data_IF_843304853523
#
_entry.id   IF_843304853523
#
_cell.length_a   1.000
_cell.length_b   1.000
_cell.length_c   1.000
_cell.angle_alpha   90.00
_cell.angle_beta   90.00
_cell.angle_gamma   90.00
#
_symmetry.space_group_name_H-M   'P 1'
#
loop_
_entity.id
_entity.type
_entity.pdbx_description
1 polymer ?
#
# COMPACT_ATOMS: atom_id res chain seq x y z
N UNK A 1 22.30 5.36 2.63
CA UNK A 1 21.23 5.02 3.06
C UNK A 1 21.73 4.13 4.44
N UNK A 2 21.10 5.21 5.52
CA UNK A 2 21.41 4.63 7.18
C UNK A 2 20.79 3.34 7.59
N UNK A 3 21.64 2.38 8.39
CA UNK A 3 21.10 0.88 9.04
C UNK A 3 19.61 1.13 8.99
N UNK A 4 19.46 1.98 9.38
CA UNK A 4 17.49 2.01 9.70
C UNK A 4 17.03 2.18 8.86
N UNK A 5 17.37 3.22 7.63
CA UNK A 5 16.36 2.91 6.41
C UNK A 5 16.66 1.60 5.66
N UNK A 6 17.92 1.08 6.08
CA UNK A 6 18.13 -0.71 5.38
C UNK A 6 17.48 -1.33 6.16
N UNK A 7 17.30 -1.21 7.56
CA UNK A 7 15.82 -2.67 7.63
C UNK A 7 14.74 -1.93 7.73
N UNK A 8 14.78 -0.67 7.50
CA UNK A 8 12.90 -0.56 7.20
C UNK A 8 12.32 -0.88 6.04
N UNK A 9 13.56 -0.83 4.66
CA UNK A 9 13.09 -1.43 3.33
C UNK A 9 13.46 -2.98 3.66
N UNK A 10 14.25 -3.72 4.12
CA UNK A 10 14.30 -5.17 4.72
C UNK A 10 12.87 -5.81 5.07
N UNK A 11 12.24 -5.43 6.08
CA UNK A 11 11.01 -5.46 6.90
C UNK A 11 10.16 -5.53 5.64
N UNK A 12 10.23 -3.98 4.86
CA UNK A 12 8.59 -4.02 4.25
C UNK A 12 8.80 -4.68 2.92
N UNK A 13 10.01 -5.26 2.32
CA UNK A 13 9.85 -6.08 1.63
C UNK A 13 9.65 -8.02 1.96
N UNK A 14 10.01 -7.92 3.03
CA UNK A 14 9.40 -9.16 4.02
C UNK A 14 8.21 -9.51 4.14
N UNK A 15 7.11 -8.31 4.61
CA UNK A 15 6.00 -8.20 4.71
C UNK A 15 5.23 -7.92 3.55
N UNK A 16 5.92 -7.34 2.39
CA UNK A 16 5.14 -7.62 1.15
C UNK A 16 5.01 -8.96 0.82
N UNK A 17 6.10 -9.77 0.87
CA UNK A 17 5.69 -11.20 0.32
C UNK A 17 5.68 -12.21 1.58
N UNK A 18 5.55 -11.91 2.39
CA UNK A 18 5.66 -13.30 3.75
C UNK A 18 4.51 -12.88 4.88
N UNK A 19 3.89 -11.74 4.75
CA UNK A 19 3.26 -11.06 5.70
C UNK A 19 4.05 -10.90 6.77
N UNK A 20 3.21 -10.06 7.94
CA UNK A 20 3.87 -9.93 9.22
C UNK A 20 4.24 -10.90 9.90
N UNK A 21 3.43 -12.47 9.88
CA UNK A 21 3.73 -13.75 10.72
C UNK A 21 4.98 -13.95 10.03
N UNK A 22 5.03 -14.32 8.73
CA UNK A 22 6.18 -14.37 7.98
C UNK A 22 7.56 -13.35 8.02
N UNK A 23 7.65 -12.62 8.84
CA UNK A 23 8.57 -11.48 9.09
C UNK A 23 9.21 -11.28 10.38
N UNK A 24 9.77 -12.95 10.52
CA UNK A 24 10.55 -13.01 11.88
C UNK A 24 11.86 -12.37 12.33
N UNK A 25 12.37 -12.39 13.57
CA UNK A 25 13.79 -11.75 13.60
C UNK A 25 14.74 -12.34 12.85
N UNK A 26 14.87 -13.88 12.79
CA UNK A 26 15.84 -14.63 11.77
C UNK A 26 15.58 -14.21 10.40
N UNK A 27 14.45 -14.29 9.64
CA UNK A 27 14.74 -13.67 8.64
C UNK A 27 14.49 -12.30 8.48
N UNK A 28 14.12 -11.64 8.73
CA UNK A 28 14.98 -10.39 9.04
C UNK A 28 16.61 -10.21 8.85
N UNK A 29 16.70 -10.96 9.91
CA UNK A 29 18.53 -10.89 9.92
C UNK A 29 19.06 -11.72 8.79
N UNK A 30 18.52 -12.94 8.50
CA UNK A 30 19.19 -13.29 7.11
C UNK A 30 18.69 -12.61 5.77
N UNK A 31 17.74 -11.43 5.66
CA UNK A 31 17.19 -10.68 4.25
C UNK A 31 18.30 -9.30 4.26
N UNK A 32 18.28 -8.90 5.39
CA UNK A 32 19.08 -7.22 6.07
C UNK A 32 20.55 -7.26 6.15
N UNK A 33 21.06 -8.77 6.58
CA UNK A 33 22.40 -8.74 6.48
C UNK A 33 23.05 -8.02 7.79
N UNK A 34 21.87 -7.69 8.19
CA UNK A 34 22.75 -7.09 9.85
C UNK A 34 22.81 -7.67 11.12
N UNK A 35 23.83 -7.38 11.99
CA UNK A 35 23.73 -7.70 13.14
C UNK A 35 22.67 -7.72 13.87
N UNK A 36 21.97 -8.69 14.75
CA UNK A 36 20.79 -8.34 15.63
C UNK A 36 21.20 -7.38 17.01
N UNK A 37 21.95 -7.04 16.72
CA UNK A 37 22.77 -6.01 17.89
C UNK A 37 22.09 -4.87 17.21
N UNK A 38 22.42 -4.75 15.66
CA UNK A 38 22.05 -3.51 14.90
C UNK A 38 20.40 -3.11 15.13
N UNK A 39 19.64 -4.06 14.86
CA UNK A 39 18.14 -3.72 14.93
C UNK A 39 17.84 -3.12 16.12
N UNK A 40 18.39 -3.71 17.57
CA UNK A 40 18.10 -3.39 18.97
C UNK A 40 18.56 -1.56 19.35
N UNK A 41 19.63 -1.43 18.51
CA UNK A 41 20.56 -0.13 18.31
C UNK A 41 19.33 1.02 17.77
N UNK A 42 19.18 0.30 16.38
CA UNK A 42 18.04 1.00 15.66
C UNK A 42 16.49 1.50 16.39
N UNK A 43 15.97 0.04 16.81
CA UNK A 43 14.96 0.08 17.18
C UNK A 43 14.81 -0.69 18.50
N UNK A 44 14.94 0.05 19.76
CA UNK A 44 14.96 -0.76 21.10
C UNK A 44 13.56 -1.44 21.27
N UNK A 45 12.40 -1.40 20.85
CA UNK A 45 11.61 -1.89 21.16
C UNK A 45 11.55 -3.15 20.26
N UNK A 46 12.54 -3.42 19.39
CA UNK A 46 12.88 -4.37 18.68
C UNK A 46 11.97 -4.68 17.19
N UNK A 47 11.20 -5.98 16.94
CA UNK A 47 10.87 -6.03 15.64
C UNK A 47 9.68 -5.54 15.64
N UNK A 48 8.97 -5.40 16.75
CA UNK A 48 7.47 -4.80 16.70
C UNK A 48 7.20 -3.67 16.16
N UNK A 49 8.27 -2.67 16.95
CA UNK A 49 8.64 -1.30 17.23
C UNK A 49 9.33 -1.13 15.15
N UNK A 50 10.11 -1.81 14.85
CA UNK A 50 10.83 -1.81 13.35
C UNK A 50 9.56 -1.92 12.01
N UNK A 51 8.65 -2.91 12.22
CA UNK A 51 7.28 -3.60 11.52
C UNK A 51 6.33 -2.34 11.63
N UNK A 52 6.47 -1.48 12.76
CA UNK A 52 5.25 -0.86 12.83
C UNK A 52 5.53 0.30 11.82
N UNK A 53 7.03 0.90 11.78
CA UNK A 53 7.96 1.75 11.67
C UNK A 53 7.80 1.68 9.86
N UNK A 54 7.89 0.81 9.61
CA UNK A 54 8.20 0.08 8.23
C UNK A 54 6.83 0.39 7.67
N UNK A 55 6.05 -0.09 8.44
CA UNK A 55 4.12 0.28 7.77
C UNK A 55 3.91 1.72 7.87
N UNK A 56 4.30 2.23 8.49
CA UNK A 56 3.96 3.58 8.42
C UNK A 56 4.74 4.58 7.16
N UNK A 57 6.32 4.15 6.80
CA UNK A 57 7.16 4.39 6.31
C UNK A 57 6.21 4.28 4.77
N UNK A 58 5.81 2.77 4.53
CA UNK A 58 5.75 2.42 3.61
C UNK A 58 3.35 3.11 3.08
N UNK A 59 3.29 3.57 3.82
CA UNK A 59 1.83 4.12 4.36
C UNK A 59 2.24 5.52 3.31
N UNK A 60 2.84 6.61 4.18
CA UNK A 60 3.32 7.47 3.76
C UNK A 60 3.42 7.45 2.56
N UNK A 61 4.26 6.88 2.34
CA UNK A 61 5.10 6.42 0.29
C UNK A 61 4.00 6.35 -0.02
N UNK A 62 3.17 5.10 0.22
CA UNK A 62 2.25 4.98 -0.75
C UNK A 62 0.98 6.36 -1.11
N UNK A 63 0.22 6.57 0.28
CA UNK A 63 -0.01 7.87 0.26
C UNK A 63 0.12 9.08 -0.29
N UNK A 64 1.39 9.53 -0.71
CA UNK A 64 2.00 10.77 -1.11
C UNK A 64 1.83 10.25 -2.98
N UNK A 65 2.39 8.65 -3.12
CA UNK A 65 1.37 8.48 -4.91
C UNK A 65 -0.09 8.89 -4.76
N UNK A 66 -0.49 8.66 -4.36
CA UNK A 66 -2.27 8.57 -4.50
C UNK A 66 -2.19 10.48 -4.72
N UNK A 67 -1.83 11.00 -3.42
CA UNK A 67 -1.85 12.37 -3.93
C UNK A 67 -1.41 13.20 -4.50
N UNK A 68 -0.34 12.73 -5.14
CA UNK A 68 0.92 13.52 -6.25
C UNK A 68 0.36 13.73 -7.19
N UNK A 69 -0.85 13.22 -7.87
CA UNK A 69 -1.51 13.59 -9.23
C UNK A 69 -2.50 15.18 -8.94
N UNK A 70 -2.14 15.76 -9.08
CA UNK A 70 -3.13 17.04 -9.09
C UNK A 70 -4.16 17.09 -10.83
N UNK A 71 -5.28 17.63 -10.72
CA UNK A 71 -6.58 17.23 -11.76
C UNK A 71 -7.19 16.08 -11.16
N UNK A 72 -7.85 15.60 -12.81
CA UNK A 72 -8.72 14.91 -13.05
C UNK A 72 -8.71 13.03 -12.70
N UNK A 73 -9.67 13.25 -11.35
CA UNK A 73 -9.94 12.11 -10.55
C UNK A 73 -9.71 10.63 -11.72
N UNK A 74 -10.00 10.50 -12.87
CA UNK A 74 -9.68 9.16 -13.60
C UNK A 74 -8.57 8.94 -13.91
N UNK A 75 -7.45 10.09 -14.07
CA UNK A 75 -5.70 10.30 -13.94
C UNK A 75 -5.52 9.98 -12.98
N UNK A 76 -5.50 10.02 -11.77
CA UNK A 76 -5.39 9.78 -10.43
C UNK A 76 -5.46 8.24 -10.47
N UNK A 77 -6.64 7.48 -10.80
CA UNK A 77 -6.56 6.08 -10.41
C UNK A 77 -5.50 5.31 -11.57
N UNK A 78 -5.47 6.46 -12.80
CA UNK A 78 -4.85 5.50 -13.72
C UNK A 78 -3.19 5.20 -12.92
N UNK A 79 -2.71 6.26 -12.62
CA UNK A 79 -1.51 6.45 -12.32
C UNK A 79 -1.44 5.34 -11.12
N UNK A 80 -2.39 5.55 -10.06
CA UNK A 80 -1.95 4.23 -8.87
C UNK A 80 -2.13 3.16 -9.90
N UNK A 81 -2.96 2.37 -10.87
CA UNK A 81 -2.83 1.23 -11.34
C UNK A 81 -1.41 1.15 -12.17
N UNK A 82 -0.90 2.15 -12.35
CA UNK A 82 0.25 2.01 -13.35
C UNK A 82 1.66 2.19 -12.13
N UNK A 83 1.58 2.30 -10.97
CA UNK A 83 2.16 2.62 -9.87
C UNK A 83 2.75 0.91 -9.44
N UNK A 84 1.05 0.58 -9.32
CA UNK A 84 1.15 -0.83 -8.79
C UNK A 84 1.70 -2.15 -10.09
N UNK A 85 1.25 -2.04 -11.20
CA UNK A 85 2.11 -3.02 -12.18
C UNK A 85 3.59 -2.64 -12.00
N UNK A 86 3.91 -1.65 -11.54
CA UNK A 86 5.58 -1.31 -11.32
C UNK A 86 6.29 -2.06 -10.09
N UNK A 87 5.47 -2.04 -9.25
CA UNK A 87 5.83 -2.50 -8.02
C UNK A 87 5.98 -4.21 -8.54
N UNK A 88 4.70 -4.55 -8.75
CA UNK A 88 4.50 -6.00 -8.97
C UNK A 88 5.96 -6.69 -10.46
N UNK A 89 5.98 -5.89 -10.77
CA UNK A 89 7.10 -6.54 -12.15
C UNK A 89 8.71 -6.25 -11.50
N UNK A 90 8.84 -5.15 -10.70
CA UNK A 90 9.98 -5.40 -10.13
C UNK A 90 10.29 -6.09 -9.09
N UNK A 91 9.36 -6.69 -8.24
CA UNK A 91 9.21 -7.66 -7.04
C UNK A 91 8.96 -9.29 -7.91
N UNK A 92 8.75 -9.46 -9.49
CA UNK A 92 8.33 -10.77 -10.15
C UNK A 92 7.36 -11.24 -9.64
N UNK A 93 6.25 -10.35 -9.54
CA UNK A 93 5.02 -10.62 -8.98
C UNK A 93 4.88 -11.62 -7.76
N UNK A 94 5.90 -11.17 -6.53
CA UNK A 94 5.95 -12.18 -5.50
C UNK A 94 5.46 -11.40 -4.34
N UNK A 95 5.28 -9.54 -4.78
CA UNK A 95 5.39 -8.69 -3.43
C UNK A 95 4.08 -8.14 -3.43
N UNK A 96 3.35 -8.11 -2.73
CA UNK A 96 1.59 -7.37 -2.34
C UNK A 96 1.66 -6.09 -1.96
N UNK A 97 0.76 -5.66 -1.55
CA UNK A 97 0.36 -4.31 -0.20
C UNK A 97 1.01 -4.97 1.05
N UNK A 98 2.34 -3.93 1.41
CA UNK A 98 2.64 -3.58 2.78
C UNK A 98 0.97 -3.68 3.91
N UNK A 99 0.32 -2.74 3.33
CA UNK A 99 -0.52 -1.96 4.59
C UNK A 99 -1.72 -3.39 4.72
N UNK A 100 -2.19 -3.42 3.38
CA UNK A 100 -3.06 -5.00 3.00
C UNK A 100 -2.32 -6.29 4.02
N UNK A 101 -1.18 -6.31 4.22
CA UNK A 101 -0.76 -7.50 4.69
C UNK A 101 -0.21 -7.24 6.45
N UNK A 102 -0.35 -5.87 6.92
CA UNK A 102 -0.12 -5.60 8.07
C UNK A 102 -1.52 -5.42 8.81
N UNK A 103 -2.73 -5.24 8.14
CA UNK A 103 -4.05 -5.63 8.96
C UNK A 103 -4.19 -6.61 8.79
N UNK A 104 -4.31 -7.92 8.28
CA UNK A 104 -4.37 -9.09 8.53
C UNK A 104 -3.61 -9.49 9.07
N UNK A 105 -1.86 -9.35 9.62
CA UNK A 105 -1.23 -9.28 10.43
C UNK A 105 -1.72 -9.02 11.81
N UNK A 106 -2.80 -8.21 12.10
CA UNK A 106 -3.19 -7.31 13.15
C UNK A 106 -2.66 -8.30 14.92
N UNK A 107 -2.51 -9.47 14.96
CA UNK A 107 -2.44 -10.42 16.13
C UNK A 107 -1.38 -9.83 16.29
N UNK A 108 0.07 -10.12 15.15
CA UNK A 108 0.91 -10.51 15.77
C UNK A 108 1.90 -8.58 15.31
N UNK A 109 1.68 -8.02 14.92
CA UNK A 109 1.45 -6.39 15.14
C UNK A 109 0.71 -5.63 14.96
N UNK A 110 0.23 -5.57 16.10
CA UNK A 110 -0.95 -4.45 16.36
C UNK A 110 -0.81 -3.28 16.17
N UNK A 111 0.29 -2.39 16.43
CA UNK A 111 0.82 -1.13 16.19
C UNK A 111 0.73 -0.95 14.30
N UNK A 112 1.58 -1.87 13.91
CA UNK A 112 1.43 -1.69 12.28
C UNK A 112 0.20 -1.51 11.80
N UNK A 113 -0.97 -2.93 12.26
CA UNK A 113 -2.08 -2.92 12.04
C UNK A 113 -2.86 -1.62 12.15
N UNK A 114 -2.59 -0.67 13.17
CA UNK A 114 -3.27 0.59 13.12
C UNK A 114 -2.83 1.82 12.41
N UNK A 115 -1.05 1.41 12.32
CA UNK A 115 -0.60 2.36 10.97
C UNK A 115 -0.90 2.27 9.85
N UNK A 116 -1.53 0.94 9.48
CA UNK A 116 -2.32 0.15 8.08
C UNK A 116 -3.66 1.23 8.24
N UNK A 117 -4.45 1.17 8.96
CA UNK A 117 -5.30 1.70 9.15
C UNK A 117 -5.38 2.93 8.73
N UNK A 118 -5.07 3.80 9.80
CA UNK A 118 -4.48 4.96 9.50
C UNK A 118 -4.18 5.45 7.63
N UNK A 119 -3.18 4.63 6.98
CA UNK A 119 -2.77 4.75 6.00
C UNK A 119 -4.17 4.53 5.00
N UNK A 120 -4.66 3.61 5.24
CA UNK A 120 -6.18 3.47 4.14
C UNK A 120 -7.18 4.31 4.47
N UNK A 121 -7.06 5.12 5.49
CA UNK A 121 -8.26 6.19 6.10
C UNK A 121 -7.61 7.26 5.38
N UNK A 122 -6.00 7.58 4.67
CA UNK A 122 -5.54 8.77 4.74
C UNK A 122 -5.52 8.63 2.49
N UNK A 123 -5.93 7.05 2.24
CA UNK A 123 -5.55 7.23 0.98
C UNK A 123 -7.40 7.25 0.52
N UNK A 124 -8.78 6.68 1.00
CA UNK A 124 -9.96 6.76 1.14
C UNK A 124 -9.83 8.57 1.01
N UNK A 125 -9.67 9.34 2.21
CA UNK A 125 -9.58 10.65 2.27
C UNK A 125 -8.92 11.57 1.40
N UNK A 126 -8.33 11.55 0.85
CA UNK A 126 -7.53 11.89 -1.17
C UNK A 126 -8.20 11.84 -1.70
N UNK A 127 -8.51 10.84 -2.05
CA UNK A 127 -9.34 10.45 -3.22
C UNK A 127 -11.07 10.64 -3.51
N UNK A 128 -11.60 10.62 -2.14
CA UNK A 128 -12.64 11.24 -2.03
C UNK A 128 -13.15 13.03 -1.99
N UNK A 129 -11.75 13.39 -1.35
CA UNK A 129 -11.48 15.30 -1.52
C UNK A 129 -11.57 15.52 -3.51
N UNK A 130 -9.91 14.43 -3.78
CA UNK A 130 -10.17 14.62 -5.09
C UNK A 130 -11.60 14.72 -6.10
N UNK A 131 -12.20 13.85 -6.05
CA UNK A 131 -13.36 13.78 -6.88
C UNK A 131 -14.73 14.75 -6.14
N UNK A 132 -14.65 15.23 -5.20
CA UNK A 132 -15.67 16.02 -4.25
C UNK A 132 -15.11 18.16 -5.12
N UNK A 133 -13.72 17.60 -5.26
CA UNK A 133 -13.14 18.83 -6.12
C UNK A 133 -13.49 19.06 -7.90
N UNK A 134 -13.83 17.99 -7.87
CA UNK A 134 -13.79 17.70 -9.17
C UNK A 134 -15.38 17.53 -9.98
N UNK A 135 -16.29 17.85 -8.71
CA UNK A 135 -17.74 18.05 -8.88
C UNK A 135 -18.66 16.77 -8.70
N UNK A 136 -18.20 16.00 -8.14
CA UNK A 136 -19.43 14.58 -7.86
C UNK A 136 -19.73 14.88 -6.47
N UNK A 137 -21.10 14.45 -6.12
CA UNK A 137 -21.68 14.59 -4.70
C UNK A 137 -20.68 13.86 -3.21
N UNK A 138 -20.92 14.50 -2.35
CA UNK A 138 -20.29 14.06 -0.88
C UNK A 138 -20.64 12.91 -1.06
N UNK A 139 -21.64 12.13 -1.17
CA UNK A 139 -21.97 10.61 -1.03
C UNK A 139 -21.34 9.38 -1.90
N UNK A 140 -21.44 10.32 -3.11
CA UNK A 140 -20.79 9.63 -4.00
C UNK A 140 -19.08 9.50 -4.13
N UNK A 141 -18.65 10.70 -3.83
CA UNK A 141 -17.25 10.87 -3.41
C UNK A 141 -16.55 9.66 -2.41
N UNK A 142 -16.79 10.05 -1.21
CA UNK A 142 -17.29 8.58 -0.50
C UNK A 142 -16.82 7.39 -1.08
N UNK A 143 -18.14 6.97 -1.29
CA UNK A 143 -18.37 5.54 -1.68
C UNK A 143 -17.21 5.02 -3.06
N UNK A 144 -16.90 6.31 -3.58
CA UNK A 144 -16.14 6.12 -5.17
C UNK A 144 -14.62 5.78 -4.95
N UNK A 145 -14.37 6.43 -3.58
CA UNK A 145 -12.98 6.23 -3.12
C UNK A 145 -13.20 4.70 -2.59
N UNK A 146 -13.79 4.41 -1.44
CA UNK A 146 -13.94 3.42 -1.44
C UNK A 146 -13.87 2.06 -2.36
N UNK A 147 -14.81 2.18 -3.27
CA UNK A 147 -14.33 0.96 -4.44
C UNK A 147 -13.21 1.18 -5.31
N UNK A 148 -12.65 2.53 -5.42
CA UNK A 148 -11.32 2.46 -5.81
C UNK A 148 -10.52 1.45 -5.45
N UNK A 149 -10.24 2.10 -4.02
CA UNK A 149 -8.97 1.24 -3.25
C UNK A 149 -9.04 -0.12 -3.33
N UNK A 150 -10.65 -0.48 -2.92
CA UNK A 150 -11.27 -2.00 -2.94
C UNK A 150 -11.13 -2.69 -4.39
N UNK A 151 -11.20 -2.05 -5.11
CA UNK A 151 -10.86 -2.34 -6.12
C UNK A 151 -9.62 -3.12 -6.83
N UNK A 152 -8.83 -1.86 -6.75
CA UNK A 152 -7.25 -1.78 -6.88
C UNK A 152 -6.35 -3.33 -5.99
N UNK A 153 -6.78 -3.16 -4.39
CA UNK A 153 -6.18 -3.80 -3.67
C UNK A 153 -6.54 -5.78 -4.11
N UNK A 154 -7.64 -5.40 -4.67
CA UNK A 154 -8.12 -6.60 -4.85
C UNK A 154 -7.45 -7.17 -6.32
N UNK A 155 -7.52 -6.29 -7.22
CA UNK A 155 -6.45 -6.66 -8.19
C UNK A 155 -5.17 -6.98 -8.18
N UNK A 156 -4.45 -5.92 -7.09
CA UNK A 156 -3.39 -6.92 -6.70
C UNK A 156 -3.43 -8.12 -6.25
N UNK A 157 -4.00 -8.62 -5.12
CA UNK A 157 -4.15 -9.86 -4.76
C UNK A 157 -4.16 -10.91 -5.71
N UNK A 158 -5.23 -10.68 -6.99
CA UNK A 158 -5.59 -11.35 -8.20
C UNK A 158 -4.27 -11.66 -9.18
N UNK A 159 -4.00 -10.15 -9.22
CA UNK A 159 -2.35 -10.60 -10.09
C UNK A 159 -1.24 -11.42 -9.67
N UNK A 160 -1.22 -11.35 -8.33
CA UNK A 160 -0.39 -12.28 -7.35
C UNK A 160 -0.76 -13.96 -7.79
N UNK A 161 -2.10 -13.89 -7.68
CA UNK A 161 -2.83 -15.30 -7.63
C UNK A 161 -2.68 -15.53 -8.97
N UNK A 162 -2.87 -15.10 -10.26
CA UNK A 162 -2.81 -15.13 -11.55
C UNK A 162 -0.88 -15.40 -12.39
N UNK A 163 -0.66 -14.46 -11.36
CA UNK A 163 1.00 -14.12 -11.97
C UNK A 163 0.73 -13.40 -13.70
N UNK A 164 0.15 -12.18 -13.39
CA UNK A 164 0.19 -11.53 -14.71
C UNK A 164 -0.53 -10.17 -13.97
N UNK A 165 -0.38 -9.13 -14.55
CA UNK A 165 -1.00 -7.81 -14.54
C UNK A 165 -2.24 -7.53 -14.63
N UNK A 166 -3.06 -8.26 -15.72
CA UNK A 166 -4.43 -7.95 -16.30
C UNK A 166 -5.53 -7.62 -15.82
N UNK A 167 -5.42 -7.85 -14.51
CA UNK A 167 -6.91 -7.53 -13.40
C UNK A 167 -6.78 -6.24 -12.87
N UNK A 168 -4.76 -5.74 -12.90
CA UNK A 168 -5.08 -4.45 -12.59
C UNK A 168 -5.49 -3.53 -14.06
N UNK A 169 -5.25 -3.72 -15.21
CA UNK A 169 -5.33 -3.50 -16.66
C UNK A 169 -7.03 -3.45 -16.83
N UNK A 170 -7.97 -4.28 -16.00
CA UNK A 170 -9.38 -4.30 -16.23
C UNK A 170 -9.90 -3.89 -14.93
N UNK A 171 -9.52 -3.43 -14.00
CA UNK A 171 -9.88 -2.69 -13.07
C UNK A 171 -10.19 -0.83 -12.97
N UNK A 172 -8.28 -0.93 -13.76
CA UNK A 172 -8.11 0.44 -14.19
C UNK A 172 -9.01 0.78 -15.10
N UNK A 173 -9.05 0.78 -16.19
CA UNK A 173 -10.02 0.79 -16.95
C UNK A 173 -12.05 0.95 -16.66
N UNK A 174 -12.44 0.10 -16.08
CA UNK A 174 -13.62 0.21 -15.24
C UNK A 174 -13.75 1.37 -14.69
N UNK A 175 -12.56 1.63 -13.62
CA UNK A 175 -12.90 2.98 -12.94
C UNK A 175 -12.75 3.66 -13.33
N UNK A 176 -12.45 4.41 -14.40
CA UNK A 176 -11.91 5.19 -15.18
C UNK A 176 -13.68 5.43 -16.01
N UNK A 177 -14.16 4.37 -16.38
CA UNK A 177 -15.53 4.68 -17.00
C UNK A 177 -16.31 4.94 -15.98
N UNK A 178 -16.55 4.24 -14.47
CA UNK A 178 -17.48 4.34 -13.45
C UNK A 178 -17.47 6.19 -12.82
N UNK A 179 -16.08 6.22 -12.27
CA UNK A 179 -15.80 7.80 -12.30
C UNK A 179 -16.13 8.75 -12.63
N UNK A 180 -16.00 8.97 -14.32
CA UNK A 180 -16.59 10.04 -15.63
C UNK A 180 -17.68 9.82 -15.30
N UNK A 181 -19.12 8.66 -14.75
CA UNK A 181 -20.53 8.99 -15.08
C UNK A 181 -20.74 9.79 -13.47
N UNK A 182 -19.64 10.31 -12.57
CA UNK A 182 -20.25 11.02 -11.34
C UNK A 182 -19.81 12.03 -11.28
N UNK A 183 -18.95 12.58 -12.74
CA UNK A 183 -18.33 14.13 -12.62
C UNK A 183 -18.83 14.84 -13.80
N UNK A 184 -19.30 16.03 -13.89
CA UNK A 184 -20.11 16.89 -14.60
C UNK A 184 -19.27 16.68 -15.87
N UNK A 185 -19.84 16.71 -16.40
CA UNK A 185 -19.80 16.81 -18.21
C UNK A 185 -18.71 17.92 -18.98
#
# INVERSE_FOLDING_TARGET
MTAREALIASVTGLIQRRGVAGTGLNALLEDSGVARRTVYLNFPGGKEELVTEAVRVAGEALTAVIGSTDGDPAHAVQAFVDQWKTTLRQSELQAGCPIVAAILGRTDAPGAAQAAAEAMHDWQSILADRLLRSGADREEARSLATLTIAAIEGAVIMALAAQSTDALDDVGRHLVEVISRHLPS
#
